data_IF_021530139036
#
_entry.id   IF_021530139036
#
_cell.length_a   1.000
_cell.length_b   1.000
_cell.length_c   1.000
_cell.angle_alpha   90.00
_cell.angle_beta   90.00
_cell.angle_gamma   90.00
#
_symmetry.space_group_name_H-M   'P 1'
#
loop_
_entity.id
_entity.type
_entity.pdbx_description
1 polymer ?
2 non-polymer ?
3 water ?
#
# COMPACT_ATOMS: atom_id res chain seq x y z
N UNK A 1 37.93 3.21 11.09
CA UNK A 1 37.22 1.98 11.47
C UNK A 1 35.76 2.00 10.96
N UNK A 2 35.41 1.03 10.09
CA UNK A 2 34.09 1.00 9.43
C UNK A 2 32.98 0.44 10.34
N UNK A 3 31.76 0.95 10.18
CA UNK A 3 30.63 0.52 11.02
C UNK A 3 29.31 0.44 10.25
N UNK A 4 28.34 -0.29 10.82
CA UNK A 4 27.06 -0.48 10.18
C UNK A 4 26.17 -1.48 10.86
N UNK A 5 24.93 -1.55 10.37
CA UNK A 5 23.91 -2.46 10.87
C UNK A 5 23.63 -3.56 9.86
N UNK A 6 23.71 -4.82 10.25
CA UNK A 6 23.22 -5.86 9.37
C UNK A 6 21.72 -6.01 9.60
N UNK A 7 20.96 -6.05 8.51
CA UNK A 7 19.51 -6.13 8.61
C UNK A 7 18.97 -7.35 7.86
N UNK A 8 18.12 -8.10 8.56
CA UNK A 8 17.45 -9.25 8.02
C UNK A 8 16.00 -8.92 7.69
N UNK A 9 15.54 -9.31 6.51
CA UNK A 9 14.20 -8.93 6.14
C UNK A 9 13.30 -10.13 6.07
N UNK A 10 12.18 -10.02 6.79
CA UNK A 10 11.14 -11.03 6.84
C UNK A 10 9.76 -10.41 6.59
N UNK A 11 8.73 -11.25 6.57
CA UNK A 11 7.37 -10.74 6.47
C UNK A 11 6.44 -11.61 7.32
N UNK A 12 5.94 -11.01 8.39
CA UNK A 12 5.04 -11.71 9.28
C UNK A 12 3.91 -10.77 9.59
N UNK A 13 2.73 -11.12 9.12
CA UNK A 13 1.69 -10.15 8.95
C UNK A 13 0.96 -9.69 10.22
N UNK A 14 1.06 -10.47 11.30
CA UNK A 14 0.34 -10.31 12.58
C UNK A 14 -0.71 -11.41 12.80
N UNK A 15 -1.33 -11.86 11.73
CA UNK A 15 -2.16 -13.05 11.78
C UNK A 15 -1.35 -14.28 11.41
N UNK A 16 -0.09 -14.07 11.02
CA UNK A 16 0.78 -15.18 10.67
C UNK A 16 1.50 -15.73 11.90
N UNK A 17 1.57 -17.05 12.02
CA UNK A 17 2.20 -17.64 13.19
C UNK A 17 3.71 -17.76 12.99
N UNK A 18 4.13 -17.93 11.73
CA UNK A 18 5.54 -18.01 11.34
C UNK A 18 5.94 -16.89 10.36
N UNK A 19 7.19 -16.39 10.45
CA UNK A 19 7.61 -15.34 9.52
C UNK A 19 7.79 -15.88 8.11
N UNK A 20 7.51 -15.04 7.12
CA UNK A 20 7.65 -15.43 5.72
C UNK A 20 8.76 -14.60 5.10
N UNK A 21 9.21 -15.00 3.91
CA UNK A 21 10.32 -14.32 3.24
C UNK A 21 10.02 -14.15 1.76
N UNK A 22 9.03 -13.33 1.45
CA UNK A 22 8.37 -13.29 0.13
C UNK A 22 9.33 -13.13 -1.03
N UNK A 23 9.22 -14.02 -2.01
CA UNK A 23 9.99 -13.90 -3.24
C UNK A 23 9.64 -12.61 -3.99
N UNK A 24 8.45 -12.09 -3.71
CA UNK A 24 7.90 -10.91 -4.38
C UNK A 24 8.81 -9.71 -4.25
N UNK A 25 9.62 -9.68 -3.19
CA UNK A 25 10.53 -8.56 -2.96
C UNK A 25 11.80 -8.75 -3.75
N UNK A 26 11.98 -7.95 -4.81
CA UNK A 26 13.13 -8.13 -5.73
C UNK A 26 14.21 -7.07 -5.59
N UNK A 27 13.90 -5.98 -4.92
CA UNK A 27 14.90 -4.95 -4.73
C UNK A 27 14.57 -4.14 -3.49
N UNK A 28 15.54 -3.38 -3.00
CA UNK A 28 15.40 -2.70 -1.71
C UNK A 28 15.99 -1.29 -1.75
N UNK A 29 15.34 -0.38 -1.05
CA UNK A 29 15.86 0.94 -0.77
C UNK A 29 15.83 1.07 0.76
N UNK A 30 16.99 1.06 1.39
CA UNK A 30 17.07 1.05 2.84
C UNK A 30 17.77 2.32 3.33
N UNK A 31 17.07 3.05 4.20
CA UNK A 31 17.54 4.33 4.70
C UNK A 31 17.78 4.28 6.20
N UNK A 32 18.75 5.06 6.67
CA UNK A 32 19.02 5.15 8.10
C UNK A 32 18.84 6.59 8.56
N UNK A 33 18.01 6.77 9.59
CA UNK A 33 17.80 8.08 10.18
C UNK A 33 18.31 8.01 11.61
N UNK A 34 18.81 9.13 12.11
CA UNK A 34 19.41 9.17 13.44
C UNK A 34 18.47 9.72 14.52
N UNK A 35 19.06 10.03 15.67
CA UNK A 35 18.31 10.55 16.81
C UNK A 35 17.39 11.72 16.44
N UNK A 36 17.76 12.47 15.40
CA UNK A 36 17.04 13.68 15.02
C UNK A 36 16.09 13.48 13.83
N UNK A 37 16.07 12.27 13.29
CA UNK A 37 15.22 11.97 12.16
C UNK A 37 15.83 12.44 10.85
N UNK A 38 17.14 12.73 10.88
CA UNK A 38 17.86 13.17 9.69
C UNK A 38 18.46 11.97 8.96
N UNK A 39 18.44 12.01 7.62
CA UNK A 39 19.00 10.92 6.80
C UNK A 39 20.51 10.83 6.96
N UNK A 40 20.99 9.65 7.34
CA UNK A 40 22.42 9.42 7.52
C UNK A 40 22.98 8.40 6.54
N UNK A 41 22.11 7.58 5.96
CA UNK A 41 22.59 6.53 5.07
C UNK A 41 21.50 6.16 4.07
N UNK A 42 21.87 6.02 2.79
CA UNK A 42 20.90 5.68 1.74
C UNK A 42 21.42 4.57 0.85
N UNK A 43 20.75 3.42 0.85
CA UNK A 43 21.29 2.26 0.15
C UNK A 43 20.29 1.58 -0.77
N UNK A 44 20.80 1.06 -1.89
CA UNK A 44 19.96 0.40 -2.87
C UNK A 44 20.49 -1.01 -3.15
N UNK A 45 19.62 -2.02 -3.09
CA UNK A 45 20.06 -3.38 -3.36
C UNK A 45 19.19 -4.05 -4.43
N UNK A 46 19.81 -4.39 -5.55
CA UNK A 46 19.13 -5.13 -6.59
C UNK A 46 19.27 -6.63 -6.32
N UNK A 47 18.56 -7.44 -7.09
CA UNK A 47 18.63 -8.90 -7.03
C UNK A 47 18.35 -9.47 -5.63
N UNK A 48 17.46 -8.81 -4.91
CA UNK A 48 17.10 -9.27 -3.58
C UNK A 48 16.34 -10.60 -3.62
N UNK A 49 16.81 -11.53 -2.80
CA UNK A 49 16.07 -12.74 -2.48
C UNK A 49 16.03 -12.84 -0.97
N UNK A 50 14.94 -12.39 -0.37
CA UNK A 50 14.78 -12.47 1.07
C UNK A 50 14.99 -13.90 1.54
N UNK A 51 15.60 -14.05 2.70
CA UNK A 51 15.83 -15.37 3.26
C UNK A 51 15.99 -15.31 4.77
N UNK A 52 15.77 -16.44 5.43
CA UNK A 52 15.76 -16.51 6.88
C UNK A 52 17.11 -16.14 7.46
N UNK A 53 18.16 -16.42 6.71
CA UNK A 53 19.52 -16.20 7.19
C UNK A 53 20.31 -15.24 6.29
N UNK A 54 19.60 -14.43 5.51
CA UNK A 54 20.29 -13.45 4.68
C UNK A 54 20.27 -12.07 5.33
N UNK A 55 21.39 -11.37 5.25
CA UNK A 55 21.50 -10.03 5.82
C UNK A 55 22.04 -9.03 4.81
N UNK A 56 21.74 -7.76 5.06
CA UNK A 56 22.23 -6.67 4.22
C UNK A 56 22.88 -5.62 5.11
N UNK A 57 24.12 -5.24 4.80
CA UNK A 57 24.82 -4.23 5.60
C UNK A 57 24.37 -2.82 5.24
N UNK A 58 24.01 -2.07 6.26
CA UNK A 58 23.63 -0.66 6.15
C UNK A 58 24.74 0.15 6.79
N UNK A 59 25.59 0.74 5.94
CA UNK A 59 26.69 1.59 6.41
C UNK A 59 26.24 2.71 7.33
N UNK A 60 26.95 2.88 8.44
CA UNK A 60 26.79 4.03 9.33
C UNK A 60 28.20 4.49 9.72
N UNK A 61 28.32 5.58 10.46
CA UNK A 61 29.65 6.05 10.84
C UNK A 61 29.73 6.52 12.28
N UNK A 62 28.96 7.55 12.60
CA UNK A 62 28.97 8.08 13.95
C UNK A 62 28.09 7.22 14.87
N UNK A 63 28.61 6.89 16.05
CA UNK A 63 27.87 6.18 17.09
C UNK A 63 26.51 6.84 17.35
N UNK A 64 25.54 6.05 17.83
CA UNK A 64 24.26 6.62 18.19
C UNK A 64 23.03 5.75 17.94
N UNK A 65 21.86 6.35 18.09
CA UNK A 65 20.60 5.65 17.87
C UNK A 65 20.16 5.83 16.44
N UNK A 66 19.74 4.76 15.80
CA UNK A 66 19.26 4.85 14.44
C UNK A 66 18.02 4.00 14.25
N UNK A 67 17.18 4.43 13.32
CA UNK A 67 16.08 3.61 12.87
C UNK A 67 16.25 3.43 11.37
N UNK A 68 15.89 2.25 10.89
CA UNK A 68 16.02 1.96 9.49
C UNK A 68 14.64 1.86 8.83
N UNK A 69 14.46 2.54 7.71
CA UNK A 69 13.23 2.43 6.92
C UNK A 69 13.53 1.65 5.65
N UNK A 70 12.69 0.70 5.32
CA UNK A 70 13.00 -0.13 4.16
C UNK A 70 11.85 -0.21 3.16
N UNK A 71 12.19 -0.09 1.89
CA UNK A 71 11.19 -0.10 0.84
C UNK A 71 11.50 -1.17 -0.16
N UNK A 72 10.49 -1.98 -0.48
CA UNK A 72 10.65 -3.09 -1.38
C UNK A 72 9.93 -2.83 -2.68
N UNK A 73 10.67 -3.03 -3.76
CA UNK A 73 10.19 -2.86 -5.13
C UNK A 73 9.81 -1.43 -5.49
N UNK A 74 10.60 -0.47 -5.05
CA UNK A 74 10.50 0.87 -5.59
C UNK A 74 10.85 0.84 -7.08
N UNK A 75 9.95 1.39 -7.88
CA UNK A 75 9.87 1.12 -9.31
C UNK A 75 9.92 2.45 -10.05
N UNK A 76 9.90 2.40 -11.38
CA UNK A 76 9.75 3.64 -12.15
C UNK A 76 8.26 4.03 -12.33
N UNK A 77 7.38 3.35 -11.59
CA UNK A 77 5.99 3.79 -11.45
C UNK A 77 5.91 4.95 -10.47
N UNK A 78 7.04 5.26 -9.83
CA UNK A 78 7.05 6.29 -8.79
C UNK A 78 7.97 7.47 -9.11
N UNK A 79 7.49 8.68 -8.80
CA UNK A 79 8.30 9.88 -8.78
C UNK A 79 9.01 10.03 -7.43
N UNK A 80 10.32 9.86 -7.44
CA UNK A 80 11.12 9.90 -6.23
C UNK A 80 11.61 11.32 -5.90
N UNK A 81 11.36 11.77 -4.68
CA UNK A 81 11.75 13.13 -4.30
C UNK A 81 13.19 13.25 -3.84
N UNK A 82 13.50 14.37 -3.17
CA UNK A 82 14.84 14.67 -2.67
C UNK A 82 15.34 13.63 -1.67
N UNK A 83 16.56 13.14 -1.88
CA UNK A 83 17.20 12.25 -0.93
C UNK A 83 18.60 12.78 -0.61
N UNK A 84 18.74 13.53 0.47
CA UNK A 84 20.01 14.21 0.72
C UNK A 84 20.53 13.99 2.14
N UNK A 85 21.61 13.23 2.21
CA UNK A 85 22.24 12.84 3.47
C UNK A 85 22.67 14.05 4.27
N UNK A 86 22.34 14.03 5.57
CA UNK A 86 22.62 15.13 6.46
C UNK A 86 21.67 16.29 6.26
N UNK A 87 20.59 16.07 5.51
CA UNK A 87 19.58 17.12 5.27
C UNK A 87 18.16 16.57 5.29
N UNK A 88 17.88 15.63 4.41
CA UNK A 88 16.56 15.00 4.31
C UNK A 88 16.09 14.42 5.64
N UNK A 89 14.81 14.62 6.00
CA UNK A 89 14.30 14.09 7.26
C UNK A 89 13.21 13.03 7.10
N UNK A 90 12.95 12.31 8.20
CA UNK A 90 12.08 11.13 8.22
C UNK A 90 10.70 11.37 7.62
N UNK A 91 10.18 12.58 7.75
CA UNK A 91 8.78 12.84 7.44
C UNK A 91 8.59 13.59 6.12
N UNK A 92 9.66 13.76 5.35
CA UNK A 92 9.54 14.33 4.03
C UNK A 92 9.02 13.29 3.05
N UNK A 93 8.46 13.73 1.94
CA UNK A 93 7.88 12.79 1.00
C UNK A 93 8.95 12.10 0.17
N UNK A 94 9.06 10.80 0.34
CA UNK A 94 9.95 10.00 -0.47
C UNK A 94 9.47 9.82 -1.92
N UNK A 95 8.15 9.72 -2.08
CA UNK A 95 7.57 8.95 -3.16
C UNK A 95 6.18 9.43 -3.54
N UNK A 96 5.92 9.58 -4.83
CA UNK A 96 4.56 9.78 -5.30
C UNK A 96 4.24 8.86 -6.45
N UNK A 97 3.11 8.16 -6.39
CA UNK A 97 2.72 7.31 -7.51
C UNK A 97 2.58 8.14 -8.77
N UNK A 98 3.20 7.70 -9.86
CA UNK A 98 3.14 8.49 -11.08
C UNK A 98 1.70 8.58 -11.53
N UNK A 99 1.32 9.77 -11.99
CA UNK A 99 -0.05 9.96 -12.41
C UNK A 99 -0.16 10.68 -13.73
N UNK A 100 -1.34 10.57 -14.33
CA UNK A 100 -1.69 11.32 -15.52
C UNK A 100 -2.99 12.04 -15.25
N UNK A 101 -2.89 13.29 -14.78
CA UNK A 101 -4.03 13.95 -14.20
C UNK A 101 -4.26 13.35 -12.82
N UNK A 102 -5.48 12.89 -12.55
CA UNK A 102 -5.72 12.22 -11.28
C UNK A 102 -5.77 10.71 -11.47
N UNK A 103 -5.29 10.24 -12.61
CA UNK A 103 -5.25 8.81 -12.86
C UNK A 103 -3.87 8.23 -12.61
N UNK A 104 -3.82 7.25 -11.72
CA UNK A 104 -2.60 6.53 -11.41
C UNK A 104 -2.07 5.75 -12.62
N UNK A 105 -0.73 5.63 -12.74
CA UNK A 105 -0.15 4.69 -13.67
C UNK A 105 -0.61 3.29 -13.26
N UNK A 106 -0.80 2.41 -14.24
CA UNK A 106 -1.30 1.08 -13.91
C UNK A 106 -0.25 0.25 -13.19
N UNK A 107 -0.52 -0.14 -11.95
CA UNK A 107 0.46 -0.88 -11.19
C UNK A 107 0.04 -2.32 -10.90
N UNK A 108 -0.89 -2.85 -11.69
CA UNK A 108 -1.24 -4.27 -11.57
C UNK A 108 0.03 -5.08 -11.68
N UNK A 109 0.10 -6.16 -10.93
CA UNK A 109 1.20 -7.10 -11.04
C UNK A 109 2.46 -6.63 -10.33
N UNK A 110 2.36 -5.57 -9.56
CA UNK A 110 3.48 -5.11 -8.75
C UNK A 110 3.18 -5.19 -7.25
N UNK A 111 4.21 -5.47 -6.46
CA UNK A 111 4.07 -5.43 -5.01
C UNK A 111 4.89 -4.28 -4.49
N UNK A 112 4.43 -3.64 -3.43
CA UNK A 112 5.21 -2.59 -2.80
C UNK A 112 5.27 -2.87 -1.34
N UNK A 113 6.47 -2.77 -0.76
CA UNK A 113 6.64 -3.22 0.63
C UNK A 113 7.31 -2.20 1.53
N UNK A 114 6.89 -2.16 2.80
CA UNK A 114 7.56 -1.30 3.75
C UNK A 114 7.93 -2.01 5.07
N UNK A 115 9.07 -1.64 5.64
CA UNK A 115 9.39 -2.11 6.98
C UNK A 115 10.01 -0.99 7.83
N UNK A 116 9.69 -0.99 9.12
CA UNK A 116 10.44 -0.20 10.07
C UNK A 116 11.15 -1.18 10.98
N UNK A 117 12.46 -1.02 11.11
CA UNK A 117 13.21 -1.81 12.07
C UNK A 117 13.02 -1.23 13.48
N UNK A 118 13.40 -1.99 14.50
CA UNK A 118 13.43 -1.32 15.80
C UNK A 118 14.57 -0.30 15.84
N UNK A 119 14.57 0.52 16.88
CA UNK A 119 15.68 1.41 17.11
C UNK A 119 16.90 0.58 17.49
N UNK A 120 17.99 0.79 16.78
CA UNK A 120 19.25 0.11 17.05
C UNK A 120 20.26 1.13 17.49
N UNK A 121 21.43 0.66 17.91
CA UNK A 121 22.41 1.54 18.53
C UNK A 121 23.85 1.13 18.27
N UNK A 122 24.58 1.97 17.52
CA UNK A 122 26.04 1.88 17.45
C UNK A 122 26.66 2.42 18.73
N UNK A 123 27.40 1.57 19.44
CA UNK A 123 27.95 1.98 20.71
C UNK A 123 29.44 2.29 20.56
N UNK A 124 30.01 3.05 21.50
CA UNK A 124 31.40 3.47 21.38
C UNK A 124 32.35 2.28 21.35
N UNK A 125 32.89 2.04 20.16
CA UNK A 125 33.78 0.90 19.94
C UNK A 125 35.03 1.00 20.79
N UNK A 126 35.39 2.22 21.18
CA UNK A 126 36.54 2.43 22.05
C UNK A 126 36.29 1.76 23.40
N UNK A 127 35.02 1.61 23.74
CA UNK A 127 34.63 0.86 24.93
C UNK A 127 34.10 -0.52 24.52
N UNK A 128 33.31 -1.13 25.38
CA UNK A 128 32.70 -2.40 25.02
C UNK A 128 31.61 -2.22 23.97
N UNK A 129 31.99 -2.20 22.70
CA UNK A 129 30.99 -2.07 21.64
C UNK A 129 31.30 -2.88 20.40
N UNK A 130 30.34 -3.71 20.05
CA UNK A 130 30.48 -4.63 18.94
C UNK A 130 30.84 -3.98 17.60
N UNK A 131 31.82 -4.60 16.95
CA UNK A 131 31.74 -4.92 15.54
C UNK A 131 30.87 -4.01 14.70
N UNK A 132 29.90 -4.68 14.09
CA UNK A 132 28.70 -4.12 13.53
C UNK A 132 27.58 -4.65 14.41
N UNK A 133 26.39 -4.06 14.31
CA UNK A 133 25.25 -4.61 15.04
C UNK A 133 24.31 -5.34 14.08
N UNK A 134 23.28 -5.96 14.63
CA UNK A 134 22.30 -6.66 13.80
C UNK A 134 20.90 -6.28 14.21
N UNK A 135 19.96 -6.48 13.29
CA UNK A 135 18.55 -6.28 13.56
C UNK A 135 17.72 -6.97 12.48
N UNK A 136 16.41 -7.04 12.71
CA UNK A 136 15.45 -7.59 11.76
C UNK A 136 14.41 -6.53 11.46
N UNK A 137 13.79 -6.62 10.28
CA UNK A 137 12.70 -5.71 9.89
C UNK A 137 11.56 -6.47 9.22
N UNK A 138 10.32 -6.12 9.56
CA UNK A 138 9.14 -6.80 9.03
C UNK A 138 8.51 -6.05 7.85
N UNK A 139 8.63 -6.63 6.67
CA UNK A 139 8.09 -6.02 5.48
C UNK A 139 6.61 -6.34 5.40
N UNK A 140 5.81 -5.27 5.39
CA UNK A 140 4.37 -5.34 5.20
C UNK A 140 4.04 -4.87 3.79
N UNK A 141 3.19 -5.62 3.10
CA UNK A 141 2.78 -5.24 1.76
C UNK A 141 1.79 -4.09 1.82
N UNK A 142 2.01 -3.09 0.97
CA UNK A 142 1.21 -1.87 0.91
C UNK A 142 0.27 -1.86 -0.30
N UNK A 143 0.64 -2.60 -1.35
CA UNK A 143 -0.28 -2.81 -2.47
C UNK A 143 -1.48 -3.68 -2.04
N UNK A 144 -2.61 -3.40 -2.66
CA UNK A 144 -3.83 -4.15 -2.42
C UNK A 144 -4.46 -4.42 -3.75
N UNK A 145 -4.90 -5.65 -3.92
CA UNK A 145 -5.60 -6.06 -5.13
C UNK A 145 -7.07 -6.14 -4.79
N UNK A 146 -7.86 -5.35 -5.49
CA UNK A 146 -9.27 -5.20 -5.17
C UNK A 146 -10.13 -5.53 -6.38
N UNK A 147 -10.90 -6.61 -6.28
CA UNK A 147 -11.84 -6.99 -7.31
C UNK A 147 -13.26 -6.56 -6.91
N UNK A 148 -13.98 -5.97 -7.85
CA UNK A 148 -15.31 -5.50 -7.56
C UNK A 148 -16.27 -5.95 -8.66
N UNK A 149 -17.40 -6.53 -8.26
CA UNK A 149 -18.45 -6.89 -9.20
C UNK A 149 -19.71 -6.13 -8.85
N UNK A 150 -20.34 -5.56 -9.87
CA UNK A 150 -21.70 -5.06 -9.73
C UNK A 150 -22.64 -6.02 -10.43
N UNK A 151 -23.61 -6.49 -9.67
CA UNK A 151 -24.46 -7.61 -10.02
C UNK A 151 -25.91 -7.21 -10.27
N UNK A 152 -26.58 -8.01 -11.09
CA UNK A 152 -27.99 -7.84 -11.43
C UNK A 152 -28.23 -6.40 -11.89
N UNK A 153 -27.84 -6.14 -13.13
CA UNK A 153 -27.77 -4.79 -13.65
C UNK A 153 -27.97 -4.83 -15.16
N UNK A 154 -29.03 -4.21 -15.66
CA UNK A 154 -29.22 -4.26 -17.11
C UNK A 154 -28.15 -3.43 -17.79
N UNK A 155 -27.66 -3.93 -18.92
CA UNK A 155 -26.59 -3.22 -19.65
C UNK A 155 -25.34 -2.94 -18.79
N UNK A 156 -24.73 -3.99 -18.22
CA UNK A 156 -23.59 -3.77 -17.32
C UNK A 156 -22.42 -3.05 -17.99
N UNK A 157 -22.38 -3.02 -19.30
CA UNK A 157 -21.34 -2.30 -20.01
C UNK A 157 -21.52 -0.78 -19.90
N UNK A 158 -22.70 -0.33 -19.48
CA UNK A 158 -23.00 1.10 -19.36
C UNK A 158 -22.54 1.67 -18.02
N UNK A 159 -22.02 0.81 -17.15
CA UNK A 159 -21.60 1.24 -15.83
C UNK A 159 -20.09 1.11 -15.59
N UNK A 160 -19.57 2.01 -14.77
CA UNK A 160 -18.14 2.09 -14.55
C UNK A 160 -17.83 2.10 -13.07
N UNK A 161 -16.93 1.21 -12.68
CA UNK A 161 -16.46 1.14 -11.31
C UNK A 161 -15.16 1.92 -11.17
N UNK A 162 -15.13 2.75 -10.14
CA UNK A 162 -14.01 3.62 -9.88
C UNK A 162 -13.57 3.50 -8.45
N UNK A 163 -12.26 3.62 -8.25
CA UNK A 163 -11.65 3.56 -6.94
C UNK A 163 -10.70 4.74 -6.76
N UNK A 164 -11.10 5.68 -5.91
CA UNK A 164 -10.29 6.84 -5.61
C UNK A 164 -9.67 6.73 -4.22
N UNK A 165 -8.42 7.15 -4.09
CA UNK A 165 -7.81 7.15 -2.77
C UNK A 165 -6.66 8.12 -2.71
N UNK A 166 -6.57 8.87 -1.62
CA UNK A 166 -5.41 9.72 -1.38
C UNK A 166 -4.27 8.91 -0.78
N UNK A 167 -3.83 7.88 -1.50
CA UNK A 167 -2.80 6.99 -1.00
C UNK A 167 -1.61 6.77 -1.96
N UNK A 168 -1.23 7.79 -2.73
CA UNK A 168 -0.17 7.63 -3.71
C UNK A 168 1.14 8.27 -3.32
N UNK A 169 1.19 8.77 -2.09
CA UNK A 169 2.35 9.51 -1.62
C UNK A 169 2.78 9.05 -0.26
N UNK A 170 4.06 8.74 -0.10
CA UNK A 170 4.52 8.20 1.18
C UNK A 170 5.76 8.92 1.69
N UNK A 171 5.78 9.14 3.01
CA UNK A 171 6.95 9.71 3.67
C UNK A 171 8.05 8.67 3.72
N UNK A 172 9.22 9.04 4.22
CA UNK A 172 10.31 8.08 4.33
C UNK A 172 9.94 6.96 5.31
N UNK A 173 9.44 7.32 6.49
CA UNK A 173 8.82 6.33 7.35
C UNK A 173 7.62 5.84 6.55
N UNK A 174 7.02 4.72 6.89
CA UNK A 174 6.06 4.20 5.93
C UNK A 174 4.73 4.93 5.79
N UNK A 175 4.60 6.15 6.32
CA UNK A 175 3.27 6.74 6.46
C UNK A 175 2.76 7.50 5.23
N UNK A 176 1.45 7.53 5.07
CA UNK A 176 0.84 8.14 3.90
C UNK A 176 0.94 9.64 4.00
N UNK A 177 1.57 10.23 2.99
CA UNK A 177 1.66 11.66 2.87
C UNK A 177 0.33 12.21 2.37
N UNK A 178 -0.06 13.38 2.86
CA UNK A 178 -1.34 13.91 2.42
C UNK A 178 -1.23 14.36 0.96
N UNK A 179 -2.30 14.10 0.20
CA UNK A 179 -2.32 14.39 -1.23
C UNK A 179 -3.77 14.44 -1.76
N UNK A 180 -3.95 14.94 -2.97
CA UNK A 180 -5.24 14.79 -3.66
C UNK A 180 -5.52 13.33 -3.90
N UNK A 181 -6.78 12.99 -4.09
CA UNK A 181 -7.13 11.62 -4.34
C UNK A 181 -6.59 11.17 -5.66
N UNK A 182 -6.49 9.87 -5.84
CA UNK A 182 -5.93 9.28 -7.04
C UNK A 182 -6.87 8.21 -7.53
N UNK A 183 -7.24 8.30 -8.80
CA UNK A 183 -8.07 7.26 -9.37
C UNK A 183 -7.20 6.13 -9.86
N UNK A 184 -7.61 4.89 -9.58
CA UNK A 184 -6.85 3.73 -10.05
C UNK A 184 -7.52 3.02 -11.24
N UNK A 185 -6.69 2.64 -12.24
CA UNK A 185 -7.13 2.09 -13.52
C UNK A 185 -7.90 0.80 -13.37
N UNK A 186 -9.22 0.88 -13.57
CA UNK A 186 -10.07 -0.28 -13.42
C UNK A 186 -10.29 -1.05 -14.69
N UNK A 187 -9.46 -2.04 -14.93
CA UNK A 187 -9.64 -2.91 -16.09
C UNK A 187 -10.82 -3.84 -15.86
N UNK A 188 -11.65 -3.98 -16.89
CA UNK A 188 -13.02 -4.46 -16.78
C UNK A 188 -13.37 -5.68 -17.65
N UNK A 189 -14.29 -6.48 -17.15
CA UNK A 189 -14.92 -7.56 -17.90
C UNK A 189 -16.44 -7.52 -17.62
N UNK A 190 -17.26 -7.32 -18.64
CA UNK A 190 -18.64 -7.69 -18.47
C UNK A 190 -18.58 -9.20 -18.37
N UNK A 191 -18.95 -9.72 -17.20
CA UNK A 191 -18.84 -11.14 -16.95
C UNK A 191 -20.19 -11.82 -17.15
N UNK A 192 -21.24 -11.31 -16.52
CA UNK A 192 -22.56 -11.90 -16.70
C UNK A 192 -23.44 -11.05 -17.60
N UNK A 193 -24.65 -11.55 -17.88
CA UNK A 193 -25.63 -10.75 -18.60
C UNK A 193 -25.94 -9.48 -17.82
N UNK A 194 -25.81 -9.56 -16.50
CA UNK A 194 -26.19 -8.49 -15.62
C UNK A 194 -25.06 -8.15 -14.66
N UNK A 195 -23.86 -8.61 -15.00
CA UNK A 195 -22.72 -8.48 -14.10
C UNK A 195 -21.48 -7.86 -14.75
N UNK A 196 -20.85 -6.93 -14.03
CA UNK A 196 -19.63 -6.29 -14.50
C UNK A 196 -18.56 -6.41 -13.41
N UNK A 197 -17.34 -6.78 -13.82
CA UNK A 197 -16.25 -7.04 -12.89
C UNK A 197 -15.08 -6.13 -13.22
N UNK A 198 -14.49 -5.51 -12.20
CA UNK A 198 -13.35 -4.62 -12.35
C UNK A 198 -12.20 -5.02 -11.40
N UNK A 199 -10.97 -4.91 -11.88
CA UNK A 199 -9.81 -5.22 -11.03
C UNK A 199 -8.88 -4.01 -10.85
N UNK A 200 -8.62 -3.65 -9.61
CA UNK A 200 -7.78 -2.51 -9.27
C UNK A 200 -6.55 -2.96 -8.49
N UNK A 201 -5.40 -2.37 -8.79
CA UNK A 201 -4.30 -2.50 -7.86
C UNK A 201 -4.04 -1.12 -7.28
N UNK A 202 -4.26 -0.99 -5.98
CA UNK A 202 -4.07 0.30 -5.37
C UNK A 202 -2.97 0.18 -4.32
N UNK A 203 -2.60 1.27 -3.68
CA UNK A 203 -1.60 1.16 -2.65
C UNK A 203 -2.31 1.01 -1.31
N UNK A 204 -1.83 1.70 -0.28
CA UNK A 204 -2.25 1.41 1.09
C UNK A 204 -3.71 1.76 1.37
N UNK A 205 -4.40 0.86 2.04
CA UNK A 205 -5.77 1.09 2.44
C UNK A 205 -5.87 1.33 3.92
N UNK A 206 -5.99 2.59 4.31
CA UNK A 206 -6.18 2.85 5.71
C UNK A 206 -7.06 4.06 5.89
N UNK A 207 -7.61 4.18 7.08
CA UNK A 207 -8.47 5.28 7.42
C UNK A 207 -7.65 6.55 7.52
N UNK A 208 -8.31 7.69 7.37
CA UNK A 208 -7.64 8.97 7.61
C UNK A 208 -7.71 9.91 6.42
N UNK A 209 -8.26 9.40 5.32
CA UNK A 209 -8.31 10.13 4.06
C UNK A 209 -9.25 9.39 3.13
N UNK A 210 -9.47 9.93 1.94
CA UNK A 210 -10.50 9.42 1.06
C UNK A 210 -10.16 8.02 0.56
N UNK A 211 -11.13 7.12 0.60
CA UNK A 211 -10.98 5.81 0.01
C UNK A 211 -12.32 5.44 -0.61
N UNK A 212 -12.65 6.13 -1.69
CA UNK A 212 -13.98 6.09 -2.28
C UNK A 212 -14.13 5.06 -3.38
N UNK A 213 -14.98 4.05 -3.12
CA UNK A 213 -15.43 3.12 -4.14
C UNK A 213 -16.71 3.70 -4.72
N UNK A 214 -16.85 3.68 -6.05
CA UNK A 214 -18.02 4.29 -6.65
C UNK A 214 -18.46 3.63 -7.95
N UNK A 215 -19.75 3.73 -8.25
CA UNK A 215 -20.33 3.17 -9.47
C UNK A 215 -21.08 4.27 -10.19
N UNK A 216 -20.78 4.41 -11.47
CA UNK A 216 -21.30 5.48 -12.32
C UNK A 216 -21.96 4.97 -13.60
N UNK A 217 -23.08 5.56 -13.98
CA UNK A 217 -23.68 5.27 -15.27
C UNK A 217 -22.97 6.10 -16.33
N UNK A 218 -22.12 5.46 -17.13
CA UNK A 218 -21.25 6.15 -18.08
C UNK A 218 -21.97 7.06 -19.11
N UNK A 219 -23.04 6.56 -19.77
CA UNK A 219 -23.65 7.41 -20.79
C UNK A 219 -24.14 8.76 -20.25
N UNK A 220 -24.58 8.79 -19.00
CA UNK A 220 -25.16 9.98 -18.40
C UNK A 220 -24.21 10.65 -17.45
N UNK A 221 -23.30 9.85 -16.89
CA UNK A 221 -22.37 10.33 -15.90
C UNK A 221 -23.02 10.30 -14.53
N UNK A 222 -24.23 9.76 -14.45
CA UNK A 222 -24.94 9.67 -13.19
C UNK A 222 -24.30 8.66 -12.25
N UNK A 223 -23.61 9.16 -11.23
CA UNK A 223 -23.09 8.31 -10.18
C UNK A 223 -24.23 7.72 -9.35
N UNK A 224 -24.48 6.42 -9.48
CA UNK A 224 -25.56 5.77 -8.75
C UNK A 224 -25.09 5.22 -7.41
N UNK A 225 -23.78 5.14 -7.18
CA UNK A 225 -23.30 4.65 -5.90
C UNK A 225 -21.94 5.22 -5.47
N UNK A 226 -21.79 5.48 -4.18
CA UNK A 226 -20.54 5.97 -3.60
C UNK A 226 -20.42 5.58 -2.13
N UNK A 227 -19.32 4.95 -1.75
CA UNK A 227 -19.05 4.67 -0.33
C UNK A 227 -17.56 4.69 0.02
N UNK A 228 -17.24 5.00 1.27
CA UNK A 228 -15.85 4.85 1.68
C UNK A 228 -15.54 3.40 1.98
N UNK A 229 -14.72 2.80 1.12
CA UNK A 229 -14.30 1.41 1.23
C UNK A 229 -13.73 1.03 2.59
N UNK A 230 -12.84 1.86 3.12
CA UNK A 230 -12.23 1.54 4.40
C UNK A 230 -13.28 1.62 5.50
N UNK A 231 -14.09 2.67 5.49
CA UNK A 231 -15.18 2.81 6.45
C UNK A 231 -16.11 1.61 6.44
N UNK A 232 -16.62 1.28 5.25
CA UNK A 232 -17.43 0.08 5.06
C UNK A 232 -16.76 -1.11 5.71
N UNK A 233 -15.48 -1.31 5.40
CA UNK A 233 -14.75 -2.43 5.96
C UNK A 233 -14.76 -2.41 7.47
N UNK A 234 -14.34 -1.30 8.06
CA UNK A 234 -14.18 -1.23 9.51
C UNK A 234 -15.49 -1.14 10.25
N UNK A 235 -16.58 -1.51 9.58
CA UNK A 235 -17.91 -1.59 10.22
C UNK A 235 -18.27 -3.04 10.56
N UNK A 240 -14.47 -7.91 12.76
CA UNK A 240 -13.74 -8.10 11.52
C UNK A 240 -12.50 -8.98 11.78
N UNK A 241 -12.36 -10.18 11.19
CA UNK A 241 -12.94 -10.75 9.95
C UNK A 241 -12.31 -10.10 8.73
N UNK A 242 -12.44 -8.78 8.61
CA UNK A 242 -11.76 -8.08 7.54
C UNK A 242 -10.75 -7.11 8.14
N UNK A 243 -9.57 -7.66 8.40
CA UNK A 243 -8.50 -6.93 9.02
C UNK A 243 -7.48 -6.44 8.00
N UNK A 244 -7.51 -5.13 7.73
CA UNK A 244 -6.65 -4.51 6.71
C UNK A 244 -5.16 -4.69 7.00
N UNK A 245 -4.82 -4.96 8.25
CA UNK A 245 -3.41 -5.05 8.62
C UNK A 245 -2.86 -6.45 8.42
N UNK A 246 -3.68 -7.37 7.91
CA UNK A 246 -3.23 -8.74 7.66
C UNK A 246 -3.56 -9.19 6.25
N UNK A 247 -4.40 -8.43 5.57
CA UNK A 247 -4.91 -8.87 4.26
C UNK A 247 -4.60 -7.87 3.16
N UNK A 248 -4.58 -8.33 1.91
CA UNK A 248 -4.25 -7.45 0.77
C UNK A 248 -5.04 -7.75 -0.51
N UNK A 249 -6.06 -8.59 -0.38
CA UNK A 249 -6.90 -8.94 -1.52
C UNK A 249 -8.36 -8.80 -1.14
N UNK A 250 -9.13 -8.11 -1.97
CA UNK A 250 -10.48 -7.77 -1.58
C UNK A 250 -11.48 -8.10 -2.69
N UNK A 251 -12.29 -9.13 -2.46
CA UNK A 251 -13.36 -9.45 -3.40
C UNK A 251 -14.62 -8.75 -2.91
N UNK A 252 -15.11 -7.82 -3.73
CA UNK A 252 -16.24 -6.98 -3.35
C UNK A 252 -17.40 -7.20 -4.28
N UNK A 253 -18.57 -7.44 -3.70
CA UNK A 253 -19.78 -7.55 -4.51
C UNK A 253 -20.76 -6.43 -4.20
N UNK A 254 -21.23 -5.78 -5.25
CA UNK A 254 -22.26 -4.76 -5.14
C UNK A 254 -23.53 -5.29 -5.78
N UNK A 255 -24.58 -5.46 -4.97
CA UNK A 255 -25.84 -5.91 -5.53
C UNK A 255 -26.69 -4.73 -5.92
N UNK A 256 -26.96 -4.60 -7.21
CA UNK A 256 -27.79 -3.51 -7.72
C UNK A 256 -29.24 -3.96 -7.80
N UNK A 257 -30.14 -2.99 -7.67
CA UNK A 257 -31.55 -3.25 -7.88
C UNK A 257 -32.19 -1.99 -8.42
N UNK A 258 -33.21 -2.15 -9.24
CA UNK A 258 -33.96 -1.00 -9.69
C UNK A 258 -34.53 -0.29 -8.47
N UNK A 259 -34.56 1.05 -8.53
CA UNK A 259 -34.86 1.84 -7.33
C UNK A 259 -36.32 1.85 -6.95
N UNK A 260 -37.20 1.40 -7.84
CA UNK A 260 -38.65 1.39 -7.60
C UNK A 260 -39.27 2.80 -7.46
N UNK A 261 -38.43 3.78 -7.14
CA UNK A 261 -38.79 5.20 -7.12
C UNK A 261 -39.04 5.75 -8.53
N UNK A 262 -39.64 6.96 -8.62
CA UNK A 262 -39.82 7.61 -9.92
C UNK A 262 -38.53 8.19 -10.52
N UNK A 263 -37.42 7.45 -10.45
CA UNK A 263 -36.21 7.89 -11.15
C UNK A 263 -35.86 6.89 -12.23
N UNK A 264 -36.57 5.77 -12.26
CA UNK A 264 -36.27 4.69 -13.22
C UNK A 264 -34.76 4.45 -13.26
N UNK A 265 -34.13 4.39 -12.08
CA UNK A 265 -32.67 4.31 -11.97
C UNK A 265 -32.30 3.17 -11.02
N UNK A 266 -31.08 2.67 -11.14
CA UNK A 266 -30.62 1.61 -10.27
C UNK A 266 -29.88 2.15 -9.08
N UNK A 267 -29.87 1.36 -8.02
CA UNK A 267 -29.15 1.69 -6.82
C UNK A 267 -28.48 0.45 -6.28
N UNK A 268 -27.57 0.62 -5.33
CA UNK A 268 -26.89 -0.51 -4.71
C UNK A 268 -27.54 -0.79 -3.35
N UNK A 269 -27.94 -2.04 -3.14
CA UNK A 269 -28.73 -2.43 -1.97
C UNK A 269 -28.06 -3.49 -1.11
N UNK A 270 -26.79 -3.79 -1.41
CA UNK A 270 -26.00 -4.77 -0.66
C UNK A 270 -24.54 -4.69 -1.08
N UNK A 271 -23.67 -4.50 -0.10
CA UNK A 271 -22.25 -4.57 -0.41
C UNK A 271 -21.60 -5.72 0.37
N UNK A 272 -21.09 -6.69 -0.36
CA UNK A 272 -20.38 -7.82 0.20
C UNK A 272 -18.89 -7.60 0.08
N UNK A 273 -18.14 -7.91 1.14
CA UNK A 273 -16.68 -7.87 1.10
C UNK A 273 -16.11 -9.15 1.70
N UNK A 274 -15.30 -9.84 0.91
CA UNK A 274 -14.71 -11.13 1.25
C UNK A 274 -15.72 -12.09 1.87
N UNK A 275 -16.92 -12.11 1.30
CA UNK A 275 -17.93 -13.07 1.69
C UNK A 275 -18.77 -12.64 2.87
N UNK A 276 -18.51 -11.47 3.42
CA UNK A 276 -19.37 -10.94 4.48
C UNK A 276 -20.33 -9.89 3.95
N UNK A 277 -21.55 -9.91 4.44
CA UNK A 277 -22.49 -8.86 4.10
C UNK A 277 -22.21 -7.68 5.00
N UNK A 278 -21.70 -6.61 4.40
CA UNK A 278 -21.21 -5.45 5.13
C UNK A 278 -22.30 -4.42 5.41
N UNK A 279 -23.15 -4.18 4.41
CA UNK A 279 -24.26 -3.25 4.52
C UNK A 279 -25.36 -3.61 3.54
N UNK A 280 -26.59 -3.56 4.04
CA UNK A 280 -27.77 -3.53 3.18
C UNK A 280 -28.23 -2.08 3.14
N UNK A 281 -29.09 -1.75 2.19
CA UNK A 281 -29.58 -0.38 2.08
C UNK A 281 -31.09 -0.35 1.86
X LIG B 1 18.51 5.78 -2.81
X LIG C 1 -28.95 4.08 -13.60
#
# INVERSE_FOLDING_TARGET
>A
CPRGVYVNFYSQTECAENPSYPAEVARLNVYAFDKDGILRSANVFEDVQLSAAKEWLIPLEKDGLYTIFAWGNIDDHYNIGEIKIGETTKQQVLMRLKQDGKWATNIDGTTLWYATSPVVELKNMEDGADQYIHTRANLREYTNRVTVSVDSLPHPENYEIKLASSNGSYRFDGTVAKADSTYYPGETKVVGDSTCRAFFTTLKLESGHENTLSVTHKPTGREIFRTDLVGAILSSQYAQNINLRCINDFDIRLVAHHCNCPDDTYVVVQIWINGWLIHSY
>B hetero
1 IOD I
>C hetero
1 IOD I
#
